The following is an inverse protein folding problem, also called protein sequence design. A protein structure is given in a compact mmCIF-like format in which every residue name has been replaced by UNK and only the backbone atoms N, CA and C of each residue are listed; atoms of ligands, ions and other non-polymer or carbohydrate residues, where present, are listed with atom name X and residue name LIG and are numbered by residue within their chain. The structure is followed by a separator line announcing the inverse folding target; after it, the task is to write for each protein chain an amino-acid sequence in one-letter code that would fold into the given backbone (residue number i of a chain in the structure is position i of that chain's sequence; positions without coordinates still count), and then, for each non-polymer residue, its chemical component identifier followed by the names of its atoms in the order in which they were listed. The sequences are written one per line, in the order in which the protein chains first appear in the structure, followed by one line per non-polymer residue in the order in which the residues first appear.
data_IF_431132551337
#
_entry.id   IF_431132551337
#
_cell.length_a   1.000
_cell.length_b   1.000
_cell.length_c   1.000
_cell.angle_alpha   90.00
_cell.angle_beta   90.00
_cell.angle_gamma   90.00
#
_symmetry.space_group_name_H-M   'P 1'
#
loop_
_entity.id
_entity.type
_entity.pdbx_description
1 polymer ?
#
# COMPACT_ATOMS: atom_id res chain seq x y z
N UNK A 1 6.45 11.44 -62.24
CA UNK A 1 5.71 11.44 -61.08
C UNK A 1 5.31 12.46 -60.80
N UNK A 2 3.76 12.99 -60.48
CA UNK A 2 3.27 14.34 -60.76
C UNK A 2 3.08 14.99 -59.45
N UNK A 3 3.87 16.00 -59.05
CA UNK A 3 3.58 16.58 -57.24
C UNK A 3 2.64 17.47 -57.41
N UNK A 4 1.64 17.59 -58.40
CA UNK A 4 0.47 18.11 -58.29
C UNK A 4 -0.65 17.03 -57.90
N UNK A 5 -0.81 16.10 -58.36
CA UNK A 5 -0.61 14.96 -57.89
C UNK A 5 -0.94 14.50 -56.39
N UNK A 6 0.37 14.55 -55.99
CA UNK A 6 0.79 13.86 -54.63
C UNK A 6 0.15 14.91 -53.74
N UNK A 7 -0.04 16.36 -54.17
CA UNK A 7 -0.78 17.13 -52.83
C UNK A 7 -1.68 17.61 -53.00
N UNK A 8 -2.76 16.74 -53.81
CA UNK A 8 -4.42 16.66 -54.14
C UNK A 8 -4.51 15.18 -53.21
N UNK A 9 -3.76 14.10 -53.36
CA UNK A 9 -3.87 13.33 -53.05
C UNK A 9 -3.76 13.53 -51.17
N UNK A 10 -2.64 14.35 -50.67
CA UNK A 10 -2.83 14.73 -49.39
C UNK A 10 -3.47 15.79 -48.52
N UNK A 11 -4.24 16.49 -49.31
CA UNK A 11 -5.41 17.61 -49.09
C UNK A 11 -6.47 16.45 -48.77
N UNK A 12 -7.01 15.83 -49.82
CA UNK A 12 -8.07 15.09 -49.33
C UNK A 12 -8.31 14.19 -48.47
N UNK A 13 -7.23 13.63 -47.38
CA UNK A 13 -7.02 12.59 -47.13
C UNK A 13 -6.84 13.43 -45.24
N UNK A 14 -6.74 14.83 -45.39
CA UNK A 14 -6.90 15.44 -44.25
C UNK A 14 -8.32 15.13 -43.34
N UNK A 15 -8.62 14.19 -43.04
CA UNK A 15 -10.19 14.65 -42.71
C UNK A 15 -10.37 15.62 -41.16
N UNK A 16 -11.49 16.74 -41.33
CA UNK A 16 -11.61 17.32 -40.11
C UNK A 16 -11.55 16.48 -38.94
N UNK A 17 -9.87 17.59 -38.11
CA UNK A 17 -9.80 17.68 -36.86
C UNK A 17 -10.80 17.04 -35.93
N UNK A 18 -11.53 16.27 -35.40
CA UNK A 18 -12.37 15.93 -34.52
C UNK A 18 -12.48 16.62 -33.40
N UNK A 19 -13.21 17.20 -32.67
CA UNK A 19 -13.49 18.22 -31.56
C UNK A 19 -12.68 17.30 -30.24
N UNK A 20 -11.75 18.31 -29.61
CA UNK A 20 -11.16 17.77 -28.69
C UNK A 20 -12.07 17.14 -27.66
N UNK A 21 -11.72 15.65 -27.56
CA UNK A 21 -12.71 15.09 -26.45
C UNK A 21 -12.69 15.24 -25.04
N UNK A 22 -11.46 16.02 -24.83
CA UNK A 22 -11.08 16.66 -23.08
C UNK A 22 -11.43 18.61 -23.28
N UNK A 23 -12.28 18.79 -22.23
CA UNK A 23 -12.26 20.39 -22.29
C UNK A 23 -11.19 20.61 -20.80
N UNK A 24 -11.32 22.11 -20.67
CA UNK A 24 -10.89 22.69 -19.32
C UNK A 24 -11.93 22.67 -18.20
N UNK A 25 -13.06 22.15 -18.57
CA UNK A 25 -13.96 22.28 -17.64
C UNK A 25 -13.48 20.50 -16.79
N UNK A 26 -13.18 19.78 -17.70
CA UNK A 26 -13.09 18.42 -17.34
C UNK A 26 -11.88 18.06 -16.20
N UNK A 27 -11.01 18.90 -16.48
CA UNK A 27 -9.53 19.63 -15.90
C UNK A 27 -9.89 20.31 -14.53
N UNK A 28 -10.68 20.73 -14.72
CA UNK A 28 -11.30 21.70 -13.18
C UNK A 28 -11.65 20.81 -12.26
N UNK A 29 -13.09 20.06 -12.87
CA UNK A 29 -13.54 18.97 -12.09
C UNK A 29 -13.13 17.83 -11.59
N UNK A 30 -11.84 17.36 -11.96
CA UNK A 30 -10.94 16.39 -11.48
C UNK A 30 -10.49 16.96 -10.73
N UNK A 31 -9.13 18.61 -10.69
CA UNK A 31 -8.39 18.72 -9.93
C UNK A 31 -9.42 19.35 -8.73
N UNK A 32 -10.61 19.90 -8.87
CA UNK A 32 -11.71 20.04 -7.76
C UNK A 32 -11.67 19.39 -6.83
N UNK A 33 -12.01 17.75 -7.31
CA UNK A 33 -12.20 16.56 -6.61
C UNK A 33 -10.58 15.79 -5.94
N UNK A 34 -9.69 16.27 -6.62
CA UNK A 34 -8.51 15.95 -5.89
C UNK A 34 -8.41 17.11 -4.51
N UNK A 35 -8.29 18.25 -4.85
CA UNK A 35 -8.74 19.23 -4.12
C UNK A 35 -9.23 19.05 -2.75
N UNK A 36 -10.56 18.45 -3.21
CA UNK A 36 -11.64 18.25 -2.16
C UNK A 36 -11.05 17.03 -1.12
N UNK A 37 -10.39 16.43 -1.61
CA UNK A 37 -9.96 14.86 -0.97
C UNK A 37 -8.82 15.54 -0.06
N UNK A 38 -7.56 16.34 -0.33
CA UNK A 38 -6.95 16.69 0.46
C UNK A 38 -7.34 17.77 1.67
N UNK A 39 -8.04 18.76 1.14
CA UNK A 39 -8.72 19.29 2.60
C UNK A 39 -9.17 18.15 3.26
N UNK A 40 -10.23 17.62 3.34
CA UNK A 40 -11.11 16.30 4.14
C UNK A 40 -9.53 15.25 4.98
N UNK A 41 -8.73 15.53 4.87
CA UNK A 41 -7.46 15.03 5.32
C UNK A 41 -6.88 15.80 6.43
N UNK A 42 -7.08 16.94 6.73
CA UNK A 42 -6.22 18.47 7.72
C UNK A 42 -7.62 18.31 8.79
N UNK A 43 -8.92 17.89 8.73
CA UNK A 43 -9.84 18.53 9.83
C UNK A 43 -9.83 17.86 11.30
N UNK A 44 -8.91 16.10 11.04
CA UNK A 44 -10.06 15.14 11.80
C UNK A 44 -8.60 15.25 13.26
N UNK A 45 -7.62 15.59 13.38
CA UNK A 45 -6.42 15.41 13.67
C UNK A 45 -5.86 16.14 15.69
N UNK A 46 -6.86 16.96 15.68
CA UNK A 46 -6.32 18.25 17.05
C UNK A 46 -7.12 18.35 17.75
N UNK A 47 -7.90 17.19 18.71
CA UNK A 47 -8.80 17.84 19.74
C UNK A 47 -8.81 16.83 21.28
N UNK A 48 -7.62 16.14 21.11
CA UNK A 48 -7.80 15.77 22.11
C UNK A 48 -6.59 15.56 23.19
N UNK A 49 -6.22 16.29 23.57
CA UNK A 49 -4.41 16.52 24.30
C UNK A 49 -4.32 17.75 25.00
N UNK A 50 -5.60 17.78 26.19
CA UNK A 50 -5.53 19.41 27.48
C UNK A 50 -6.69 19.23 28.31
N UNK A 51 -6.14 17.47 28.70
CA UNK A 51 -7.22 17.31 30.27
C UNK A 51 -6.60 16.91 31.48
N UNK A 52 -5.34 16.89 31.75
CA UNK A 52 -4.81 16.83 33.25
C UNK A 52 -3.75 17.28 33.55
N UNK A 53 -3.92 18.28 33.95
CA UNK A 53 -2.91 19.55 34.67
C UNK A 53 -3.69 20.82 35.65
N UNK A 54 -4.25 19.94 36.33
CA UNK A 54 -5.05 21.01 37.19
C UNK A 54 -5.69 19.90 38.49
N UNK A 55 -4.63 20.08 39.83
CA UNK A 55 -5.76 19.73 40.82
C UNK A 55 -4.74 18.73 41.74
N UNK A 56 -4.05 19.64 43.14
CA UNK A 56 -3.49 18.86 44.09
C UNK A 56 -2.37 18.80 44.91
N UNK A 57 -1.79 19.80 45.07
CA UNK A 57 -0.63 20.32 46.05
C UNK A 57 -1.19 19.74 47.33
N UNK A 58 -0.62 18.73 47.89
CA UNK A 58 -0.74 17.96 49.23
C UNK A 58 0.48 17.21 49.71
N UNK A 59 0.73 18.44 51.04
CA UNK A 59 1.66 17.53 51.62
C UNK A 59 1.37 16.32 52.47
N UNK A 60 2.26 15.46 53.10
CA UNK A 60 2.33 14.28 53.58
C UNK A 60 3.49 13.26 53.73
N UNK A 61 4.50 13.66 54.80
CA UNK A 61 5.25 12.26 55.03
C UNK A 61 4.52 10.96 55.54
N UNK A 62 5.00 9.88 56.18
CA UNK A 62 4.98 8.53 56.89
C UNK A 62 4.83 7.26 55.83
N UNK A 63 5.91 6.71 56.11
CA UNK A 63 5.70 5.83 56.51
C UNK A 63 5.14 3.99 56.94
N UNK A 64 5.79 3.21 56.57
CA UNK A 64 5.55 1.73 56.83
C UNK A 64 4.37 1.13 56.70
N UNK A 65 4.47 -0.12 55.96
CA UNK A 65 3.76 -1.66 56.18
C UNK A 65 4.39 -2.63 54.96
N UNK A 66 5.22 -3.32 55.24
CA UNK A 66 5.12 -4.58 55.99
C UNK A 66 4.21 -5.82 55.32
N UNK A 67 5.29 -6.40 54.21
CA UNK A 67 5.17 -7.97 54.74
C UNK A 67 3.88 -8.58 53.97
N UNK A 68 3.77 -9.94 53.21
CA UNK A 68 5.08 -11.19 53.50
C UNK A 68 5.11 -11.86 52.25
N UNK A 69 6.22 -12.97 52.60
CA UNK A 69 6.92 -13.82 51.65
C UNK A 69 6.13 -15.06 51.59
N UNK A 70 6.05 -16.05 50.30
CA UNK A 70 5.99 -16.94 50.72
C UNK A 70 6.38 -17.89 49.44
N UNK A 71 7.95 -18.69 49.23
CA UNK A 71 8.34 -19.28 48.37
C UNK A 71 7.58 -20.83 47.64
N UNK A 72 7.65 -21.25 46.58
CA UNK A 72 8.04 -22.47 46.36
C UNK A 72 8.06 -22.96 45.32
N UNK A 73 9.68 -23.72 45.23
CA UNK A 73 10.40 -23.75 44.02
C UNK A 73 10.05 -25.40 43.27
N UNK A 74 10.18 -25.27 42.07
CA UNK A 74 10.19 -26.78 41.30
C UNK A 74 11.08 -26.79 40.55
N UNK A 75 12.01 -27.96 40.43
CA UNK A 75 13.12 -28.97 39.44
C UNK A 75 12.56 -29.11 38.01
N UNK A 76 13.70 -28.26 37.27
CA UNK A 76 14.01 -28.90 35.78
C UNK A 76 13.57 -30.36 34.95
N UNK A 77 13.37 -30.32 33.95
CA UNK A 77 13.42 -30.94 32.89
C UNK A 77 13.36 -30.04 31.24
N UNK A 78 14.61 -30.34 30.52
CA UNK A 78 14.33 -29.28 29.17
C UNK A 78 14.40 -30.33 28.11
N UNK A 79 13.39 -29.96 27.80
CA UNK A 79 12.51 -30.29 26.62
C UNK A 79 12.02 -29.70 25.07
N UNK A 80 12.91 -29.70 24.25
CA UNK A 80 12.77 -29.11 22.76
C UNK A 80 11.58 -28.54 22.25
N UNK A 81 11.33 -27.41 22.56
CA UNK A 81 9.82 -27.38 21.19
C UNK A 81 10.28 -25.57 20.58
N UNK A 82 10.45 -26.02 19.07
CA UNK A 82 10.90 -24.71 18.48
C UNK A 82 10.29 -23.52 18.38
N UNK A 83 11.54 -22.79 18.77
CA UNK A 83 10.94 -20.96 19.00
C UNK A 83 10.71 -20.15 17.53
N UNK A 84 9.34 -20.29 17.58
CA UNK A 84 8.62 -19.43 16.68
C UNK A 84 9.05 -18.08 17.37
N UNK A 85 9.23 -17.14 17.15
CA UNK A 85 9.13 -15.94 17.45
C UNK A 85 8.17 -15.24 17.77
N UNK A 86 7.34 -15.14 18.83
CA UNK A 86 6.08 -14.51 18.89
C UNK A 86 6.78 -13.41 19.33
N UNK A 87 6.32 -12.08 18.26
CA UNK A 87 6.16 -10.57 18.24
C UNK A 87 5.10 -10.30 19.19
N UNK A 88 5.47 -9.58 20.24
CA UNK A 88 4.40 -9.03 21.41
C UNK A 88 5.27 -7.84 21.12
N UNK A 89 4.30 -6.79 19.76
CA UNK A 89 4.57 -5.38 19.63
C UNK A 89 3.52 -5.30 19.71
N UNK A 90 3.12 -3.62 20.19
CA UNK A 90 2.29 -2.67 20.46
C UNK A 90 0.97 -2.83 19.52
N UNK A 91 -0.48 -3.49 19.92
CA UNK A 91 -1.92 -3.36 19.75
C UNK A 91 -2.11 -3.34 18.41
N UNK A 92 -2.33 -4.69 18.16
CA UNK A 92 -2.99 -4.93 17.33
C UNK A 92 -4.83 -4.61 17.96
N UNK A 93 -5.31 -3.39 17.84
CA UNK A 93 -6.41 -3.16 17.63
C UNK A 93 -6.45 -3.56 16.08
N UNK A 94 -6.96 -4.47 15.34
CA UNK A 94 -7.66 -4.60 14.33
C UNK A 94 -9.15 -3.34 14.15
N UNK A 95 -8.57 -2.50 13.37
CA UNK A 95 -9.91 -1.75 12.66
C UNK A 95 -10.28 -3.02 12.30
N UNK A 96 -12.42 -2.84 13.23
CA UNK A 96 -13.25 -3.54 12.40
C UNK A 96 -13.36 -3.44 10.68
N UNK A 97 -12.63 -2.61 10.29
CA UNK A 97 -12.65 -2.58 8.53
C UNK A 97 -11.93 -3.79 8.10
N UNK A 98 -11.35 -4.89 8.70
CA UNK A 98 -10.92 -5.92 8.28
C UNK A 98 -9.53 -5.71 7.30
N UNK A 99 -9.03 -4.37 7.18
CA UNK A 99 -7.94 -3.91 5.94
C UNK A 99 -6.93 -4.02 6.36
N UNK A 100 -6.24 -5.05 7.46
CA UNK A 100 -5.21 -5.03 7.82
C UNK A 100 -4.14 -5.88 6.35
N UNK A 101 -2.77 -5.64 6.92
CA UNK A 101 -2.14 -6.28 6.11
C UNK A 101 -2.47 -8.28 6.41
N UNK A 102 -3.12 -8.80 4.75
CA UNK A 102 -3.25 -10.40 4.73
C UNK A 102 -1.38 -10.95 4.75
N UNK A 103 -1.52 -11.68 5.75
CA UNK A 103 -0.69 -12.53 6.40
C UNK A 103 -0.17 -13.71 5.07
N UNK A 104 -1.30 -13.95 4.98
CA UNK A 104 -0.77 -15.08 3.89
C UNK A 104 -0.50 -14.38 2.51
N UNK A 105 -1.00 -13.04 2.27
CA UNK A 105 -0.05 -12.49 0.90
C UNK A 105 0.69 -12.00 1.27
N UNK A 106 1.12 -11.53 2.25
CA UNK A 106 2.67 -11.29 2.93
C UNK A 106 3.57 -12.03 2.49
N UNK A 107 3.58 -13.32 3.17
CA UNK A 107 4.17 -14.40 2.85
C UNK A 107 4.61 -14.94 1.42
N UNK A 108 3.33 -14.37 0.42
CA UNK A 108 3.61 -14.81 -1.24
C UNK A 108 4.48 -13.80 -1.66
N UNK A 109 4.80 -12.44 -0.71
CA UNK A 109 5.30 -11.44 -1.04
C UNK A 109 6.79 -11.46 -1.05
N UNK A 110 7.03 -12.08 0.29
CA UNK A 110 8.30 -12.59 0.90
C UNK A 110 9.04 -13.71 0.45
N UNK A 111 8.53 -14.37 -0.17
CA UNK A 111 9.28 -15.62 -1.46
C UNK A 111 9.06 -14.69 -2.69
N UNK A 112 9.05 -13.62 -3.27
CA UNK A 112 8.98 -13.00 -4.15
C UNK A 112 10.28 -12.10 -4.32
N UNK A 113 10.14 -11.97 -2.91
CA UNK A 113 10.99 -10.36 -2.48
C UNK A 113 11.37 -10.84 -1.12
N UNK A 114 12.59 -11.12 -0.80
CA UNK A 114 13.08 -11.62 0.12
C UNK A 114 13.63 -10.70 1.29
N UNK A 115 13.63 -9.16 0.90
CA UNK A 115 13.94 -8.29 1.23
C UNK A 115 12.87 -8.00 2.00
N UNK A 116 11.78 -7.74 1.76
CA UNK A 116 10.29 -7.26 2.32
C UNK A 116 10.10 -8.11 3.60
N UNK A 117 10.93 -9.26 4.09
CA UNK A 117 10.67 -9.81 5.59
C UNK A 117 12.03 -9.02 5.85
N UNK A 118 12.53 -8.31 6.03
CA UNK A 118 13.52 -7.41 7.10
C UNK A 118 11.91 -5.96 6.98
N UNK A 119 10.88 -5.76 6.40
CA UNK A 119 10.00 -4.49 6.40
C UNK A 119 8.57 -5.41 6.79
N UNK A 120 8.36 -5.07 8.02
CA UNK A 120 7.09 -5.35 8.01
C UNK A 120 6.01 -4.83 7.55
N UNK A 121 4.83 -5.77 7.00
CA UNK A 121 4.32 -5.34 6.16
C UNK A 121 2.66 -4.16 7.05
N UNK A 122 2.54 -3.61 6.22
CA UNK A 122 1.56 -2.25 6.82
C UNK A 122 0.16 -2.66 6.08
N UNK A 123 -0.35 -2.19 6.53
CA UNK A 123 -2.43 -1.72 5.39
C UNK A 123 -1.72 -0.71 4.40
N UNK A 124 -2.14 -1.07 3.10
CA UNK A 124 -2.59 -0.70 2.02
C UNK A 124 -3.63 0.51 2.19
N UNK A 125 -3.30 1.59 1.88
CA UNK A 125 -4.31 2.54 1.99
C UNK A 125 -4.20 3.37 0.40
N UNK A 126 -5.70 3.16 -0.66
CA UNK A 126 -6.91 2.58 -0.08
C UNK A 126 -6.75 1.71 0.15
N UNK A 127 -7.55 0.34 0.81
CA UNK A 127 -7.54 -0.95 0.80
C UNK A 127 -9.46 -1.23 0.36
N UNK A 128 -9.60 -1.50 -0.55
CA UNK A 128 -10.75 -2.20 -1.28
C UNK A 128 -11.62 -3.16 -0.66
N UNK A 129 -12.30 -3.18 0.04
CA UNK A 129 -13.55 -4.24 0.75
C UNK A 129 -13.26 -5.93 -0.26
N UNK A 130 -13.29 -6.88 0.60
CA UNK A 130 -13.10 -7.73 -0.26
C UNK A 130 -12.02 -8.18 -0.77
N UNK A 131 -11.11 -7.43 -0.42
CA UNK A 131 -9.38 -7.44 -1.07
C UNK A 131 -8.24 -7.77 0.10
N UNK A 132 -7.52 -8.48 -0.21
CA UNK A 132 -6.01 -8.96 0.70
C UNK A 132 -5.08 -8.31 0.08
N UNK A 133 -4.56 -7.46 1.43
CA UNK A 133 -3.53 -6.25 0.83
C UNK A 133 -1.97 -5.99 1.45
N UNK A 134 -1.49 -5.90 1.04
CA UNK A 134 0.09 -6.07 1.84
C UNK A 134 1.01 -4.79 1.77
N UNK A 135 1.41 -3.93 1.94
CA UNK A 135 2.17 -2.95 1.94
C UNK A 135 3.61 -3.37 2.29
N UNK A 136 4.56 -2.61 1.98
CA UNK A 136 6.45 -3.03 2.01
C UNK A 136 6.79 -1.81 1.63
N UNK A 137 7.45 -1.05 2.39
CA UNK A 137 8.99 -0.18 2.28
C UNK A 137 9.87 -0.83 1.91
N UNK A 138 10.53 -0.78 0.69
CA UNK A 138 11.38 -1.20 0.40
C UNK A 138 12.77 -0.71 -0.30
N UNK A 139 13.78 -0.91 -0.38
CA UNK A 139 15.23 -0.92 -1.23
C UNK A 139 15.51 -1.65 -2.18
N UNK A 140 16.33 -1.02 -3.11
CA UNK A 140 16.71 -1.81 -4.60
C UNK A 140 17.62 -1.04 -4.87
N UNK A 141 18.98 -1.14 -4.67
CA UNK A 141 19.64 -0.46 -4.25
C UNK A 141 20.06 1.15 -4.26
N UNK A 142 19.84 2.13 -5.11
CA UNK A 142 19.70 3.33 -4.94
C UNK A 142 18.45 4.03 -4.87
N UNK A 143 17.15 2.64 -5.47
CA UNK A 143 15.52 3.24 -5.61
C UNK A 143 15.30 2.97 -3.96
N UNK A 144 14.38 3.86 -3.51
CA UNK A 144 13.37 3.70 -2.67
C UNK A 144 12.68 3.83 -2.21
N UNK A 145 11.61 3.51 -2.51
CA UNK A 145 9.61 3.37 -2.17
C UNK A 145 9.28 2.36 -1.36
N UNK A 146 8.14 1.95 -1.50
CA UNK A 146 6.63 1.18 -1.53
C UNK A 146 6.01 0.21 -2.52
N UNK A 147 6.30 -0.86 -2.30
CA UNK A 147 5.58 -2.15 -3.39
C UNK A 147 4.40 -2.18 -2.58
N UNK A 148 2.86 -1.96 -2.88
CA UNK A 148 1.52 -2.16 -2.83
C UNK A 148 0.96 -3.60 -3.52
N UNK A 149 0.88 -4.38 -2.80
CA UNK A 149 0.34 -5.33 -3.22
C UNK A 149 -1.73 -5.88 -3.09
N UNK A 150 -2.19 -6.13 -4.10
CA UNK A 150 -3.70 -5.79 -3.78
C UNK A 150 -4.35 -7.35 -4.58
N UNK A 151 -4.81 -7.96 -3.79
CA UNK A 151 -5.70 -9.06 -4.65
C UNK A 151 -6.85 -9.24 -4.23
N UNK A 152 -7.99 -9.14 -5.12
CA UNK A 152 -9.20 -8.77 -4.96
C UNK A 152 -10.27 -9.06 -6.26
N UNK A 153 -11.66 -9.32 -6.34
CA UNK A 153 -12.43 -9.37 -7.08
C UNK A 153 -12.17 -7.78 -8.17
N UNK A 154 -12.83 -8.09 -9.41
CA UNK A 154 -12.39 -6.87 -10.27
C UNK A 154 -13.58 -5.97 -10.22
N UNK A 155 -14.44 -6.14 -9.15
CA UNK A 155 -15.70 -4.83 -8.88
C UNK A 155 -15.07 -4.69 -7.67
N UNK A 156 -13.96 -4.59 -6.79
CA UNK A 156 -13.40 -3.84 -5.86
C UNK A 156 -12.61 -2.92 -5.86
N UNK A 157 -11.64 -3.55 -6.91
CA UNK A 157 -10.12 -2.72 -7.82
C UNK A 157 -10.68 -1.14 -8.24
N UNK A 158 -10.21 0.08 -7.83
CA UNK A 158 -10.21 0.67 -8.52
C UNK A 158 -10.07 1.09 -9.96
N UNK A 159 -11.41 1.53 -10.84
CA UNK A 159 -10.85 1.25 -12.67
C UNK A 159 -9.65 1.68 -13.46
N UNK A 160 -8.82 2.32 -12.70
CA UNK A 160 -7.56 2.79 -13.40
C UNK A 160 -6.40 1.52 -13.13
N UNK A 161 -7.32 0.60 -12.29
CA UNK A 161 -5.98 -0.23 -11.78
C UNK A 161 -7.04 -2.04 -12.55
N UNK A 162 -8.15 -1.79 -13.49
CA UNK A 162 -8.88 -3.14 -13.37
C UNK A 162 -8.19 -3.74 -15.01
N UNK A 163 -7.55 -3.19 -15.87
CA UNK A 163 -7.43 -3.79 -17.02
C UNK A 163 -5.96 -4.02 -16.97
N UNK A 164 -5.31 -5.74 -17.08
CA UNK A 164 -4.71 -6.63 -17.44
C UNK A 164 -3.43 -5.87 -18.22
N UNK A 165 -2.21 -5.54 -17.58
CA UNK A 165 -1.25 -5.26 -18.35
C UNK A 165 0.42 -4.37 -17.19
N UNK A 166 1.06 -3.75 -17.87
CA UNK A 166 2.35 -2.83 -17.27
C UNK A 166 1.82 -1.37 -17.29
N UNK A 167 1.93 -0.70 -16.98
CA UNK A 167 1.90 0.54 -16.73
C UNK A 167 2.76 1.40 -15.81
N UNK A 168 3.69 2.62 -16.77
CA UNK A 168 4.35 3.08 -15.93
C UNK A 168 3.89 4.32 -15.73
N UNK A 169 3.27 5.06 -14.66
CA UNK A 169 3.02 6.65 -14.88
C UNK A 169 3.90 7.21 -14.45
N UNK A 170 3.44 8.65 -14.91
CA UNK A 170 4.32 10.02 -14.97
C UNK A 170 5.25 10.07 -13.84
N UNK A 171 4.55 9.93 -12.40
CA UNK A 171 5.33 9.92 -11.46
C UNK A 171 6.23 9.13 -10.91
N UNK A 172 6.40 7.94 -11.79
CA UNK A 172 7.57 7.16 -11.87
C UNK A 172 7.08 6.09 -11.24
N UNK A 173 5.84 5.43 -10.92
CA UNK A 173 5.37 4.76 -10.15
C UNK A 173 4.89 3.52 -11.15
N UNK A 174 5.42 2.48 -10.93
CA UNK A 174 4.77 1.22 -12.12
C UNK A 174 4.19 0.30 -11.12
N UNK A 175 3.35 0.05 -12.22
CA UNK A 175 1.73 -0.72 -11.87
C UNK A 175 2.03 -2.01 -12.75
N UNK A 176 1.79 -3.15 -12.10
CA UNK A 176 1.24 -4.25 -13.17
C UNK A 176 0.44 -5.00 -12.40
N UNK A 177 -0.62 -5.77 -13.21
CA UNK A 177 -2.02 -5.90 -13.19
C UNK A 177 -2.25 -7.17 -13.76
N UNK A 178 -2.78 -8.68 -13.14
CA UNK A 178 -2.71 -9.84 -13.77
C UNK A 178 -3.97 -10.45 -13.07
N UNK A 179 -4.51 -11.05 -14.04
CA UNK A 179 -5.82 -11.84 -14.03
C UNK A 179 -4.93 -13.41 -12.94
N UNK A 180 -5.79 -13.74 -11.94
CA UNK A 180 -5.35 -15.02 -11.22
C UNK A 180 -6.33 -16.12 -11.61
N UNK A 181 -5.94 -17.47 -11.58
CA UNK A 181 -6.99 -18.72 -12.14
C UNK A 181 -7.99 -18.89 -10.95
N UNK A 182 -8.56 -18.31 -9.97
CA UNK A 182 -9.68 -17.92 -9.19
C UNK A 182 -10.57 -16.83 -10.13
N UNK A 183 -10.19 -15.73 -11.11
CA UNK A 183 -11.22 -14.77 -11.97
C UNK A 183 -10.54 -13.51 -10.96
N UNK A 184 -9.72 -13.58 -9.61
CA UNK A 184 -9.72 -12.25 -9.02
C UNK A 184 -8.50 -11.69 -9.78
N UNK A 185 -8.10 -10.13 -9.47
CA UNK A 185 -7.08 -9.67 -10.29
C UNK A 185 -5.90 -9.86 -8.95
N UNK A 186 -5.03 -9.69 -9.38
CA UNK A 186 -3.52 -9.88 -8.33
C UNK A 186 -2.92 -8.30 -9.35
N UNK A 187 -2.76 -7.23 -8.59
CA UNK A 187 -2.63 -5.48 -8.44
C UNK A 187 -0.90 -5.57 -7.38
N UNK A 188 0.06 -5.07 -8.40
CA UNK A 188 1.29 -4.45 -7.35
C UNK A 188 1.46 -3.10 -8.44
N UNK A 189 1.58 -2.39 -7.23
CA UNK A 189 2.15 -0.98 -7.20
C UNK A 189 3.39 -0.76 -6.87
N UNK A 190 4.07 0.07 -7.25
CA UNK A 190 5.80 -0.01 -7.04
C UNK A 190 6.04 1.97 -7.10
N UNK A 191 5.90 2.48 -5.64
CA UNK A 191 5.13 3.42 -5.85
C UNK A 191 7.09 4.29 -5.12
N UNK A 192 7.73 5.05 -5.87
CA UNK A 192 9.46 5.93 -5.52
C UNK A 192 8.89 6.88 -4.47
N UNK A 193 9.86 7.00 -3.76
CA UNK A 193 9.89 7.94 -2.84
C UNK A 193 10.35 8.76 -3.33
N UNK A 194 10.08 10.23 -3.07
CA UNK A 194 10.64 11.73 -2.75
C UNK A 194 12.23 11.50 -2.94
N UNK A 195 12.73 11.61 -4.43
CA UNK A 195 14.56 12.24 -4.58
C UNK A 195 14.62 10.50 -4.50
N UNK A 196 13.88 9.49 -5.10
CA UNK A 196 14.35 8.55 -5.59
C UNK A 196 14.63 8.45 -6.64
N UNK A 197 15.83 7.86 -7.91
CA UNK A 197 15.55 7.73 -9.28
C UNK A 197 14.58 7.00 -9.33
N UNK A 198 14.08 5.84 -9.08
CA UNK A 198 13.29 4.85 -9.77
C UNK A 198 12.29 4.38 -9.18
N UNK A 199 11.07 3.53 -8.93
CA UNK A 199 10.65 3.25 -8.13
C UNK A 199 11.18 1.50 -7.90
N UNK A 200 11.32 1.11 -6.36
CA UNK A 200 11.73 -0.28 -6.46
C UNK A 200 11.09 -1.75 -7.10
N UNK A 201 12.34 -2.08 -7.70
CA UNK A 201 11.99 -3.51 -8.39
C UNK A 201 10.90 -3.04 -9.28
N UNK A 202 11.39 -1.69 -10.28
CA UNK A 202 10.52 -1.69 -11.59
C UNK A 202 10.48 -2.72 -12.89
N UNK A 203 11.59 -2.90 -13.23
CA UNK A 203 11.76 -3.93 -14.56
C UNK A 203 11.44 -5.60 -13.69
N UNK A 204 10.93 -6.30 -12.26
CA UNK A 204 10.70 -7.14 -11.83
C UNK A 204 9.15 -6.43 -11.54
N UNK A 205 8.48 -6.04 -11.41
CA UNK A 205 7.05 -6.01 -10.68
C UNK A 205 5.89 -6.61 -11.72
N UNK A 206 6.18 -6.84 -13.46
CA UNK A 206 5.56 -7.86 -13.88
C UNK A 206 5.80 -9.31 -13.86
N UNK A 207 7.04 -9.67 -13.93
CA UNK A 207 7.48 -11.05 -13.03
C UNK A 207 6.75 -11.50 -11.77
N UNK A 208 7.02 -10.18 -10.76
CA UNK A 208 6.34 -10.86 -8.98
C UNK A 208 4.70 -10.89 -9.37
N UNK A 209 4.45 -9.74 -10.47
CA UNK A 209 2.47 -10.21 -10.42
C UNK A 209 2.02 -11.21 -11.13
N UNK A 210 3.00 -11.75 -12.09
CA UNK A 210 2.51 -12.94 -12.15
C UNK A 210 2.76 -14.03 -11.37
N UNK A 211 3.82 -14.05 -10.97
CA UNK A 211 3.92 -15.22 -9.82
C UNK A 211 2.93 -15.38 -9.07
N UNK A 212 2.38 -14.21 -8.31
CA UNK A 212 1.38 -14.07 -7.45
C UNK A 212 0.29 -14.35 -8.37
N UNK A 213 -0.35 -13.98 -9.03
CA UNK A 213 -1.34 -14.45 -10.25
C UNK A 213 -1.51 -15.92 -10.24
N UNK A 214 -0.36 -16.30 -10.34
CA UNK A 214 -0.21 -18.07 -10.68
C UNK A 214 -0.36 -19.00 -9.01
N UNK A 215 -0.35 -18.04 -7.95
CA UNK A 215 -0.84 -18.66 -6.56
C UNK A 215 -2.26 -18.39 -6.42
N UNK A 216 -3.03 -17.72 -6.79
CA UNK A 216 -4.53 -17.26 -6.27
C UNK A 216 -5.03 -17.62 -8.03
#
# INVERSE_FOLDING_TARGET
MDERKLEELFRDSVQSVPPSSFDEHDVARASRRITARRRMAAVGGTVVAAAVLVGGVGLGTGLFGQSETSHVASKSVPETASSSPRFDGPGVLGDRSGCGPDAQLAAAVTRQLPEAAETAPVAAKPCPSGSKTALFVLRDGAATGSVTVIVGPVGTIPPDQTTPGDVRRPDGTELSVRQARSGKLVVVLSDPDAGSPAAPYGARIASIAGDLAAQY
#
